data_IF_155142032870
#
_entry.id   IF_155142032870
#
_cell.length_a   1.000
_cell.length_b   1.000
_cell.length_c   1.000
_cell.angle_alpha   90.00
_cell.angle_beta   90.00
_cell.angle_gamma   90.00
#
_symmetry.space_group_name_H-M   'P 1'
#
loop_
_entity.id
_entity.type
_entity.pdbx_description
1 polymer ?
#
# COMPACT_ATOMS: atom_id res chain seq x y z
N UNK A 1 -1.89 -1.01 12.98
CA UNK A 1 -1.64 0.33 12.76
C UNK A 1 -1.82 0.69 14.46
N UNK A 2 -1.51 2.00 15.05
CA UNK A 2 -1.19 2.03 16.26
C UNK A 2 -1.96 3.24 16.61
N UNK A 3 -2.54 4.23 15.71
CA UNK A 3 -3.35 5.00 15.99
C UNK A 3 -4.15 5.41 14.74
N UNK A 4 -5.39 5.38 15.07
CA UNK A 4 -6.54 5.66 13.59
C UNK A 4 -6.88 7.07 13.76
N UNK A 5 -7.49 7.32 12.62
CA UNK A 5 -7.40 8.63 11.93
C UNK A 5 -7.50 10.13 12.85
N UNK A 6 -6.67 10.57 12.46
CA UNK A 6 -6.98 12.32 13.96
C UNK A 6 -6.15 13.13 12.90
N UNK A 7 -6.95 14.94 13.11
CA UNK A 7 -6.29 15.79 12.55
C UNK A 7 -4.65 15.66 12.43
N UNK A 8 -4.31 16.09 10.94
CA UNK A 8 -3.13 16.38 10.47
C UNK A 8 -2.17 17.42 11.03
N UNK A 9 -0.89 17.55 12.03
CA UNK A 9 -0.68 18.77 12.84
C UNK A 9 0.31 19.24 12.06
N UNK A 10 0.42 18.72 10.74
CA UNK A 10 0.95 19.67 9.46
C UNK A 10 0.32 20.56 8.19
N UNK A 11 -0.97 20.07 8.61
CA UNK A 11 -1.98 20.81 7.83
C UNK A 11 -2.11 22.43 8.25
N UNK A 12 -1.48 22.67 6.98
CA UNK A 12 -1.97 24.35 7.41
C UNK A 12 -3.25 25.03 7.22
N UNK A 13 -4.21 24.22 6.33
CA UNK A 13 -5.44 24.54 5.74
C UNK A 13 -6.06 23.37 5.35
N UNK A 14 -7.23 23.19 5.62
CA UNK A 14 -8.10 22.36 5.21
C UNK A 14 -8.26 21.54 6.06
N UNK A 15 -9.06 20.05 5.85
CA UNK A 15 -9.88 19.15 6.71
C UNK A 15 -8.81 17.76 5.88
N UNK A 16 -6.95 17.52 6.48
CA UNK A 16 -6.15 16.54 6.60
C UNK A 16 -5.98 16.08 8.16
N UNK A 17 -6.25 14.50 7.25
CA UNK A 17 -5.94 13.34 8.56
C UNK A 17 -4.58 12.31 8.55
N UNK A 18 -3.97 12.65 9.43
CA UNK A 18 -2.96 11.72 9.72
C UNK A 18 -3.46 9.78 10.41
N UNK A 19 -2.28 9.32 10.64
CA UNK A 19 -2.59 7.65 11.28
C UNK A 19 -1.15 7.67 11.39
N UNK A 20 -1.03 6.70 12.50
CA UNK A 20 0.43 6.37 13.38
C UNK A 20 0.76 4.64 12.82
N UNK A 21 1.28 4.51 12.10
CA UNK A 21 2.22 3.33 11.82
C UNK A 21 3.29 2.54 12.55
N UNK A 22 3.35 1.17 12.17
CA UNK A 22 4.34 0.76 13.35
C UNK A 22 5.62 -0.13 12.37
N UNK A 23 6.52 -0.20 12.20
CA UNK A 23 7.12 -1.19 11.73
C UNK A 23 6.95 -3.02 12.23
N UNK A 24 6.37 -3.85 11.53
CA UNK A 24 6.08 -5.16 11.21
C UNK A 24 7.38 -5.72 10.74
N UNK A 25 7.30 -5.79 9.76
CA UNK A 25 8.55 -7.15 9.13
C UNK A 25 9.21 -6.21 7.82
N UNK A 26 10.07 -6.82 7.65
CA UNK A 26 10.63 -6.70 5.73
C UNK A 26 10.23 -7.70 5.27
N UNK A 27 9.82 -7.60 3.79
CA UNK A 27 9.58 -8.53 3.33
C UNK A 27 11.15 -8.93 2.51
N UNK A 28 11.16 -10.68 2.33
CA UNK A 28 12.25 -11.06 2.01
C UNK A 28 13.16 -10.14 0.81
N UNK A 29 12.62 -9.85 -0.20
CA UNK A 29 13.21 -8.50 -1.21
C UNK A 29 12.32 -7.72 -1.34
N UNK A 30 12.53 -6.30 -2.24
CA UNK A 30 11.66 -5.79 -2.92
C UNK A 30 10.78 -5.75 -3.78
N UNK A 31 9.53 -6.05 -4.06
CA UNK A 31 8.67 -6.22 -5.41
C UNK A 31 8.64 -4.88 -6.04
N UNK A 32 9.20 -5.44 -7.44
CA UNK A 32 9.35 -3.98 -8.13
C UNK A 32 7.70 -3.96 -8.57
N UNK A 33 7.38 -2.39 -9.18
CA UNK A 33 6.65 -2.33 -9.95
C UNK A 33 5.71 -3.01 -11.46
N UNK A 34 7.31 -3.20 -11.94
CA UNK A 34 7.26 -3.73 -13.17
C UNK A 34 6.59 -5.22 -13.18
N UNK A 35 7.28 -5.74 -12.00
CA UNK A 35 6.93 -7.04 -11.48
C UNK A 35 5.56 -7.41 -11.26
N UNK A 36 5.00 -6.20 -10.43
CA UNK A 36 3.66 -6.50 -10.19
C UNK A 36 2.17 -6.15 -11.58
N UNK A 37 3.22 -5.76 -12.49
CA UNK A 37 1.92 -5.35 -13.90
C UNK A 37 2.15 -6.29 -14.36
N UNK A 38 3.07 -7.30 -14.65
CA UNK A 38 3.00 -9.04 -15.32
C UNK A 38 1.87 -9.47 -15.19
N UNK A 39 1.65 -9.79 -13.52
CA UNK A 39 0.69 -10.34 -12.78
C UNK A 39 -0.43 -10.15 -13.36
N UNK A 40 -1.32 -11.31 -14.47
CA UNK A 40 -3.00 -10.47 -14.52
C UNK A 40 -3.67 -10.20 -13.49
N UNK A 41 -3.25 -11.15 -12.80
CA UNK A 41 -4.51 -11.48 -11.12
C UNK A 41 -4.64 -9.48 -10.61
N UNK A 42 -3.59 -9.50 -10.49
CA UNK A 42 -2.99 -8.26 -10.43
C UNK A 42 -3.21 -7.05 -10.84
N UNK A 43 -3.84 -7.25 -11.83
CA UNK A 43 -4.40 -6.45 -13.27
C UNK A 43 -5.10 -4.96 -12.68
N UNK A 44 -6.23 -5.25 -11.39
CA UNK A 44 -7.31 -4.70 -11.10
C UNK A 44 -6.76 -3.89 -9.37
N UNK A 45 -5.76 -4.20 -9.12
CA UNK A 45 -4.94 -3.20 -8.31
C UNK A 45 -5.17 -1.92 -8.01
N UNK A 46 -5.31 -1.20 -7.54
CA UNK A 46 -5.67 0.29 -6.92
C UNK A 46 -3.88 0.86 -7.84
N UNK A 47 -3.05 0.32 -6.63
CA UNK A 47 -1.94 0.86 -6.86
C UNK A 47 -1.45 0.95 -8.70
N UNK A 48 -2.10 -0.14 -9.29
CA UNK A 48 -1.44 -0.17 -10.86
C UNK A 48 -2.65 0.84 -11.98
N UNK A 49 -3.82 0.78 -11.29
CA UNK A 49 -4.85 1.47 -12.32
C UNK A 49 -4.81 3.15 -11.59
N UNK A 50 -4.31 3.60 -10.39
CA UNK A 50 -4.41 4.72 -10.37
C UNK A 50 -3.36 5.13 -9.83
N UNK A 51 -2.40 5.77 -10.49
CA UNK A 51 -0.61 5.72 -9.83
C UNK A 51 -0.44 6.66 -9.00
N UNK A 52 -1.09 7.87 -9.19
CA UNK A 52 -1.13 9.32 -8.50
C UNK A 52 -2.07 9.32 -7.26
N UNK A 53 -2.82 7.90 -6.42
CA UNK A 53 -2.96 7.64 -5.32
C UNK A 53 -2.30 6.98 -4.47
N UNK A 54 -1.94 7.91 -3.50
CA UNK A 54 -0.82 7.38 -2.88
C UNK A 54 -0.99 6.24 -1.70
N UNK A 55 -2.95 6.31 -1.27
CA UNK A 55 -3.32 5.29 -0.42
C UNK A 55 -4.41 4.38 -0.91
N UNK A 56 -4.53 3.56 -0.84
CA UNK A 56 -5.07 2.27 -1.83
C UNK A 56 -5.50 1.03 -0.96
N UNK A 57 -6.89 0.49 -1.20
CA UNK A 57 -6.94 -0.42 -0.35
C UNK A 57 -6.45 -1.72 -1.38
N UNK A 58 -6.44 -2.54 -0.58
CA UNK A 58 -5.72 -4.06 -1.20
C UNK A 58 -6.38 -4.78 -0.24
N UNK A 59 -7.04 -5.98 -1.37
CA UNK A 59 -7.44 -7.12 -0.86
C UNK A 59 -6.63 -8.38 -0.29
N UNK A 60 -7.46 -9.06 0.60
CA UNK A 60 -6.92 -10.46 0.92
C UNK A 60 -5.74 -11.14 -0.52
N UNK A 61 -6.57 -11.25 -1.45
CA UNK A 61 -5.72 -12.02 -2.82
C UNK A 61 -4.26 -11.29 -2.88
N UNK A 62 -5.03 -9.72 -3.28
CA UNK A 62 -3.61 -9.45 -3.56
C UNK A 62 -2.29 -9.37 -2.40
N UNK A 63 -2.87 -8.90 -1.55
CA UNK A 63 -1.66 -8.57 -0.06
C UNK A 63 -0.69 -10.16 -0.32
N UNK A 64 -1.74 -11.59 -0.24
CA UNK A 64 -1.06 -12.61 -0.44
C UNK A 64 -0.44 -12.56 -1.96
N UNK A 65 -0.34 -12.07 -2.37
CA UNK A 65 0.24 -12.38 -4.18
C UNK A 65 1.31 -11.81 -3.98
N UNK A 66 1.84 -10.48 -3.45
CA UNK A 66 2.26 -9.69 -3.26
C UNK A 66 3.83 -10.56 -2.00
N UNK A 67 2.94 -10.74 -1.01
CA UNK A 67 3.75 -11.36 -0.04
C UNK A 67 4.37 -12.68 -0.49
N UNK A 68 3.54 -13.50 -1.84
CA UNK A 68 4.61 -14.60 -2.30
C UNK A 68 5.68 -14.49 -3.79
N UNK A 69 5.59 -13.48 -4.09
CA UNK A 69 6.40 -12.51 -5.02
C UNK A 69 7.33 -12.62 -4.45
N UNK A 70 7.24 -11.67 -3.20
CA UNK A 70 8.37 -11.19 -2.20
C UNK A 70 9.21 -12.56 -1.72
N UNK A 71 8.61 -13.33 -1.77
CA UNK A 71 9.27 -14.86 -0.93
C UNK A 71 10.10 -15.64 -2.18
N UNK A 72 9.81 -15.17 -3.71
CA UNK A 72 10.47 -15.77 -5.05
C UNK A 72 11.29 -15.60 -5.03
#
# INVERSE_FOLDING_TARGET
MVKTAYPDPTALEGEWYAVDVAFQKYLARPVKLSELKLISDLSNLSLIRQGRLSVCPVTKHEWDMIESIAQS
#
